data_IF_362291506250
#
_entry.id   IF_362291506250
#
_cell.length_a   1.000
_cell.length_b   1.000
_cell.length_c   1.000
_cell.angle_alpha   90.00
_cell.angle_beta   90.00
_cell.angle_gamma   90.00
#
_symmetry.space_group_name_H-M   'P 1'
#
loop_
_entity.id
_entity.type
_entity.pdbx_description
1 polymer ?
#
# COMPACT_ATOMS: atom_id res chain seq x y z
N UNK A 1 4.71 -12.98 -32.84
CA UNK A 1 4.87 -12.56 -31.42
C UNK A 1 4.24 -11.24 -31.30
N UNK A 2 3.81 -10.82 -30.73
CA UNK A 2 2.77 -9.47 -30.56
C UNK A 2 4.05 -8.70 -30.10
N UNK A 3 4.28 -7.68 -30.63
CA UNK A 3 5.40 -7.04 -30.59
C UNK A 3 4.70 -5.35 -29.67
N UNK A 4 5.56 -5.88 -28.23
CA UNK A 4 5.53 -4.67 -27.02
C UNK A 4 6.04 -3.66 -27.80
N UNK A 5 5.07 -2.69 -28.25
CA UNK A 5 5.85 -1.18 -28.66
C UNK A 5 6.13 -0.31 -27.83
N UNK A 6 7.05 0.55 -27.14
CA UNK A 6 7.31 1.77 -26.46
C UNK A 6 6.14 2.02 -25.74
N UNK A 7 5.23 1.97 -26.31
CA UNK A 7 3.75 2.75 -26.25
C UNK A 7 3.03 1.76 -24.68
N UNK A 8 3.38 1.03 -24.86
CA UNK A 8 2.85 0.06 -23.85
C UNK A 8 3.13 0.15 -22.11
N UNK A 9 4.44 -0.05 -22.03
CA UNK A 9 5.02 0.39 -20.81
C UNK A 9 5.33 1.71 -20.52
N UNK A 10 5.21 2.54 -21.55
CA UNK A 10 5.02 4.28 -21.35
C UNK A 10 3.45 4.74 -20.48
N UNK A 11 2.56 3.94 -20.75
CA UNK A 11 0.95 4.39 -20.00
C UNK A 11 1.34 3.63 -18.51
N UNK A 12 1.74 2.36 -18.13
CA UNK A 12 1.75 2.20 -17.04
C UNK A 12 2.98 3.04 -16.69
N UNK A 13 4.03 3.83 -16.43
CA UNK A 13 4.75 4.72 -15.35
C UNK A 13 4.08 5.44 -15.08
N UNK A 14 2.46 6.48 -15.39
CA UNK A 14 2.21 7.41 -14.91
C UNK A 14 0.74 6.74 -13.44
N UNK A 15 0.68 5.68 -14.24
CA UNK A 15 -0.53 4.84 -13.50
C UNK A 15 0.30 4.18 -11.97
N UNK A 16 1.61 3.47 -11.98
CA UNK A 16 2.64 2.85 -11.17
C UNK A 16 2.72 4.38 -10.13
N UNK A 17 3.23 5.50 -10.88
CA UNK A 17 3.60 7.05 -10.03
C UNK A 17 2.48 7.39 -9.04
N UNK A 18 1.35 7.25 -9.04
CA UNK A 18 -0.16 7.39 -9.18
C UNK A 18 -0.23 6.40 -7.48
N UNK A 19 -0.17 5.34 -7.54
CA UNK A 19 -0.42 4.32 -7.05
C UNK A 19 0.89 4.10 -5.68
N UNK A 20 2.03 4.51 -5.90
CA UNK A 20 3.08 4.69 -5.09
C UNK A 20 2.46 5.92 -4.34
N UNK A 21 2.09 6.93 -5.06
CA UNK A 21 1.92 8.32 -3.77
C UNK A 21 0.58 7.55 -3.39
N UNK A 22 -0.05 7.30 -3.39
CA UNK A 22 -1.17 6.76 -2.61
C UNK A 22 -1.14 5.76 -1.48
N UNK A 23 0.29 4.77 -2.04
CA UNK A 23 0.82 4.18 -0.60
C UNK A 23 1.53 5.06 0.38
N UNK A 24 2.20 5.84 -0.04
CA UNK A 24 2.82 7.12 0.55
C UNK A 24 2.31 7.53 1.87
N UNK A 25 0.70 7.87 0.86
CA UNK A 25 -0.03 9.05 1.26
C UNK A 25 -0.98 7.87 3.11
N UNK A 26 -1.29 7.10 2.70
CA UNK A 26 -1.81 5.74 3.56
C UNK A 26 -0.70 5.65 4.76
N UNK A 27 0.95 5.64 4.83
CA UNK A 27 1.97 5.06 5.12
C UNK A 27 2.23 6.14 6.58
N UNK A 28 1.93 7.04 5.80
CA UNK A 28 2.00 8.86 6.07
C UNK A 28 0.85 8.62 7.71
N UNK A 29 -0.42 8.53 7.19
CA UNK A 29 -1.71 8.42 7.73
C UNK A 29 -1.78 7.53 9.12
N UNK A 30 -1.04 5.98 8.66
CA UNK A 30 -0.89 5.32 9.62
C UNK A 30 -0.03 5.73 10.80
N UNK A 31 0.84 6.79 10.32
CA UNK A 31 2.31 7.03 11.61
C UNK A 31 1.79 7.72 12.12
N UNK A 32 1.05 8.73 11.34
CA UNK A 32 0.01 9.88 12.34
C UNK A 32 -0.41 9.36 13.30
N UNK A 33 -1.31 8.59 13.22
CA UNK A 33 -2.47 7.56 14.25
C UNK A 33 -1.48 6.85 14.85
N UNK A 34 -0.52 5.96 14.61
CA UNK A 34 0.60 5.94 15.98
C UNK A 34 1.03 7.16 16.83
N UNK A 35 1.73 8.16 16.12
CA UNK A 35 1.84 9.12 16.87
C UNK A 35 0.62 9.82 17.80
N UNK A 36 -0.32 9.41 17.43
CA UNK A 36 -1.94 10.28 18.40
C UNK A 36 -2.06 8.87 19.66
N UNK A 37 -1.96 8.07 19.44
CA UNK A 37 -1.81 6.95 20.05
C UNK A 37 -0.99 6.77 21.28
N UNK A 38 0.56 7.99 21.01
CA UNK A 38 1.18 7.91 22.01
C UNK A 38 0.73 8.66 23.46
N UNK A 39 -0.12 8.22 24.47
CA UNK A 39 -0.20 9.40 25.51
C UNK A 39 0.55 10.19 25.76
N UNK A 40 1.13 11.65 25.52
CA UNK A 40 2.22 12.07 26.27
C UNK A 40 1.85 12.22 27.44
N UNK A 41 3.02 13.11 28.92
CA UNK A 41 2.96 13.01 30.08
C UNK A 41 1.42 12.77 30.83
N UNK A 42 0.50 13.28 30.20
CA UNK A 42 -0.91 13.21 31.13
C UNK A 42 -2.22 12.55 30.97
N UNK A 43 -1.43 11.01 30.51
CA UNK A 43 -1.91 9.58 31.27
C UNK A 43 -3.38 9.70 30.73
N UNK A 44 -3.78 8.44 29.79
CA UNK A 44 -4.43 7.34 29.64
C UNK A 44 -5.06 7.25 28.08
N UNK A 45 -4.24 5.88 27.58
CA UNK A 45 -4.39 5.05 26.55
C UNK A 45 -6.13 4.43 26.64
N UNK A 46 -7.08 5.04 26.01
CA UNK A 46 -8.06 4.21 25.76
C UNK A 46 -8.45 3.04 25.42
N UNK A 47 -8.80 1.53 26.04
CA UNK A 47 -8.92 0.62 26.00
C UNK A 47 -8.85 0.13 24.38
N UNK A 48 -9.83 0.76 23.65
CA UNK A 48 -9.53 0.80 22.26
C UNK A 48 -8.27 1.29 21.50
N UNK A 49 -7.89 2.05 21.79
CA UNK A 49 -6.62 2.73 21.37
C UNK A 49 -5.64 1.44 21.79
N UNK A 50 -5.58 0.51 22.74
CA UNK A 50 -4.68 -0.77 22.70
C UNK A 50 -5.41 -1.53 21.72
N UNK A 51 -6.30 -1.70 21.99
CA UNK A 51 -7.14 -2.79 21.20
C UNK A 51 -6.71 -2.82 19.51
N UNK A 52 -6.23 -1.57 19.34
CA UNK A 52 -5.82 -1.25 17.68
C UNK A 52 -4.57 -1.44 17.63
N UNK A 53 -4.03 -1.46 17.93
CA UNK A 53 -2.46 -1.44 18.20
C UNK A 53 -1.98 -2.41 17.05
N UNK A 54 -2.87 -4.06 17.58
CA UNK A 54 -1.86 -5.01 16.61
C UNK A 54 -2.52 -4.92 14.97
N UNK A 55 -3.67 -4.22 14.77
CA UNK A 55 -4.04 -3.98 13.49
C UNK A 55 -3.53 -2.86 12.59
N UNK A 56 -3.10 -2.42 13.70
CA UNK A 56 -2.16 -0.58 13.02
C UNK A 56 -0.74 -1.33 12.41
N UNK A 57 0.39 -2.03 13.45
CA UNK A 57 1.01 -3.22 13.23
C UNK A 57 0.85 -4.14 12.22
N UNK A 58 0.12 -4.44 11.94
CA UNK A 58 -0.01 -5.10 10.67
C UNK A 58 -0.33 -4.40 9.23
N UNK A 59 -1.38 -3.47 9.51
CA UNK A 59 -1.25 -2.60 8.12
C UNK A 59 -0.21 -1.78 7.88
N UNK A 60 0.62 -1.43 8.85
CA UNK A 60 1.55 -0.47 8.28
C UNK A 60 2.75 -1.98 7.47
N UNK A 61 3.01 -2.87 8.39
CA UNK A 61 3.62 -3.94 7.61
C UNK A 61 3.06 -4.87 6.03
N UNK A 62 1.69 -4.74 6.15
CA UNK A 62 1.46 -4.56 4.56
C UNK A 62 1.71 -3.42 3.56
N UNK A 63 1.47 -2.00 4.01
CA UNK A 63 1.94 -0.63 3.55
C UNK A 63 3.18 -0.65 3.13
N UNK A 64 4.06 -1.36 3.53
CA UNK A 64 5.68 -1.26 3.15
C UNK A 64 6.01 -2.72 2.54
N UNK A 65 5.17 -3.89 2.02
CA UNK A 65 5.31 -4.73 1.20
C UNK A 65 4.63 -3.90 0.05
N UNK A 66 3.42 -3.87 0.15
CA UNK A 66 2.68 -3.06 -1.08
C UNK A 66 3.52 -2.41 -1.99
N UNK A 67 4.37 -1.04 -0.97
CA UNK A 67 4.88 0.06 -1.33
C UNK A 67 6.74 -0.73 -1.96
N UNK A 68 6.86 -1.32 -1.29
CA UNK A 68 8.16 -1.84 -2.04
C UNK A 68 7.89 -2.68 -3.28
N UNK A 69 6.70 -4.15 -3.51
CA UNK A 69 6.72 -4.72 -4.97
C UNK A 69 6.39 -3.47 -5.74
N UNK A 70 5.19 -2.75 -5.70
CA UNK A 70 5.07 -1.21 -6.48
C UNK A 70 6.64 -0.77 -6.72
N UNK A 71 7.01 -0.09 -6.23
CA UNK A 71 8.60 0.33 -6.29
C UNK A 71 9.58 -0.29 -6.97
N UNK A 72 9.35 -1.82 -6.37
CA UNK A 72 10.16 -2.92 -7.82
C UNK A 72 9.96 -3.09 -9.27
N UNK A 73 7.98 -2.77 -9.33
CA UNK A 73 7.43 -3.29 -10.55
C UNK A 73 7.98 -1.80 -11.42
N UNK A 74 7.45 -0.54 -10.71
CA UNK A 74 8.43 0.94 -11.16
C UNK A 74 9.64 0.73 -11.98
N UNK A 75 10.60 0.26 -11.04
CA UNK A 75 12.17 0.11 -11.39
C UNK A 75 12.31 -0.99 -12.70
N UNK A 76 11.62 -2.16 -12.81
CA UNK A 76 11.79 -3.08 -13.16
C UNK A 76 10.91 -2.70 -15.11
N UNK A 77 9.77 -2.07 -14.67
CA UNK A 77 9.40 -1.45 -16.01
C UNK A 77 9.92 -0.52 -16.47
N UNK A 78 11.32 0.70 -15.65
CA UNK A 78 12.30 1.60 -16.37
C UNK A 78 13.09 0.86 -16.92
N UNK A 79 13.47 -0.16 -16.32
CA UNK A 79 14.89 -1.27 -16.93
C UNK A 79 13.93 -2.02 -18.44
N UNK A 80 12.95 -2.13 -18.57
CA UNK A 80 12.16 -2.87 -19.59
C UNK A 80 12.28 -1.96 -20.58
N UNK A 81 11.64 -0.90 -20.61
CA UNK A 81 11.68 0.09 -21.35
C UNK A 81 13.21 0.58 -21.76
N UNK A 82 14.22 0.69 -20.99
CA UNK A 82 15.65 0.75 -21.46
C UNK A 82 16.19 -0.38 -22.06
N UNK A 83 15.85 -1.78 -21.76
CA UNK A 83 16.12 -2.77 -22.76
C UNK A 83 15.57 -2.75 -24.27
N UNK A 84 14.23 -2.22 -24.27
CA UNK A 84 13.79 -2.21 -25.54
C UNK A 84 14.27 -0.82 -26.56
N UNK A 85 14.38 0.03 -25.85
CA UNK A 85 15.19 1.24 -26.58
C UNK A 85 16.66 0.75 -27.03
N UNK A 86 17.34 -0.23 -26.06
CA UNK A 86 18.85 -0.92 -26.79
C UNK A 86 17.96 -2.16 -28.09
N UNK A 87 16.89 -2.27 -28.61
CA UNK A 87 16.74 -2.79 -29.51
C UNK A 87 16.97 -4.13 -28.68
N UNK A 88 16.88 -4.24 -27.32
CA UNK A 88 17.10 -5.63 -26.81
C UNK A 88 15.49 -6.51 -26.23
N UNK A 89 14.67 -6.93 -26.91
CA UNK A 89 13.83 -7.39 -26.98
C UNK A 89 13.05 -8.45 -26.09
N UNK A 90 14.12 -9.54 -26.24
CA UNK A 90 14.05 -10.88 -24.69
C UNK A 90 13.71 -10.20 -23.26
N UNK A 91 15.15 -10.20 -23.31
CA UNK A 91 15.22 -8.63 -22.01
C UNK A 91 14.11 -7.61 -21.44
N UNK A 92 13.77 -6.94 -22.48
CA UNK A 92 12.74 -6.09 -22.54
C UNK A 92 11.46 -6.87 -22.06
N UNK A 93 10.97 -8.11 -22.78
CA UNK A 93 9.60 -8.62 -22.09
C UNK A 93 9.74 -9.43 -21.15
N UNK A 94 11.05 -10.16 -21.01
CA UNK A 94 11.52 -11.04 -19.76
C UNK A 94 11.10 -9.55 -18.26
N UNK A 95 11.77 -8.47 -18.13
CA UNK A 95 11.55 -7.57 -17.17
C UNK A 95 10.19 -6.88 -17.08
N UNK A 96 9.54 -6.48 -18.63
CA UNK A 96 8.38 -6.20 -18.29
C UNK A 96 6.48 -7.09 -17.71
N UNK A 97 7.21 -8.24 -17.97
CA UNK A 97 6.53 -9.38 -17.45
C UNK A 97 6.52 -9.73 -16.00
N UNK A 98 8.02 -9.73 -15.53
CA UNK A 98 8.27 -9.61 -13.68
C UNK A 98 8.03 -8.16 -13.10
N UNK A 99 7.60 -7.39 -14.02
CA UNK A 99 7.15 -5.92 -13.26
C UNK A 99 5.75 -6.01 -12.99
N UNK A 100 4.79 -6.88 -13.90
CA UNK A 100 3.68 -6.64 -13.71
C UNK A 100 3.26 -7.86 -13.04
N UNK A 101 3.93 -8.71 -12.77
CA UNK A 101 3.88 -9.92 -11.79
C UNK A 101 3.93 -8.95 -10.26
N UNK A 102 4.90 -8.75 -10.26
CA UNK A 102 5.60 -7.55 -8.85
C UNK A 102 4.26 -6.53 -9.18
N UNK A 103 3.67 -5.82 -9.62
CA UNK A 103 2.68 -4.92 -9.46
C UNK A 103 1.54 -5.63 -9.13
N UNK A 104 1.20 -6.75 -9.99
CA UNK A 104 0.37 -7.26 -9.57
C UNK A 104 0.06 -8.10 -7.63
N UNK A 105 1.11 -8.50 -7.14
CA UNK A 105 1.22 -8.76 -5.96
C UNK A 105 1.19 -7.74 -5.15
N UNK A 106 1.70 -6.67 -5.40
CA UNK A 106 1.59 -5.06 -4.45
C UNK A 106 -0.03 -5.01 -4.66
N UNK A 107 -0.97 -5.04 -5.70
CA UNK A 107 -2.33 -4.76 -5.54
C UNK A 107 -3.23 -5.75 -5.05
N UNK A 108 -2.92 -6.90 -4.38
CA UNK A 108 -3.51 -7.89 -4.07
C UNK A 108 -2.99 -7.43 -2.77
N UNK A 109 -1.61 -7.49 -2.41
CA UNK A 109 -1.72 -6.69 -1.11
C UNK A 109 -2.51 -5.58 -0.37
N UNK A 110 -2.65 -4.76 -1.47
CA UNK A 110 -3.13 -3.50 -1.15
C UNK A 110 -4.88 -3.78 -0.71
N UNK A 111 -5.55 -5.23 -1.61
CA UNK A 111 -6.76 -5.25 -1.25
C UNK A 111 -7.00 -5.87 -0.09
N UNK A 112 -5.79 -6.75 0.56
CA UNK A 112 -6.07 -7.43 1.60
C UNK A 112 -5.75 -6.73 3.11
N UNK A 113 -4.93 -5.30 2.47
CA UNK A 113 -4.87 -4.13 3.30
C UNK A 113 -6.28 -3.28 3.76
N UNK A 114 -6.62 -3.41 2.86
CA UNK A 114 -8.31 -2.47 2.60
C UNK A 114 -9.16 -3.32 3.80
N UNK A 115 -9.29 -4.55 3.50
CA UNK A 115 -10.27 -5.71 4.04
C UNK A 115 -9.77 -5.42 5.29
N UNK A 116 -8.01 -5.15 6.43
CA UNK A 116 -7.82 -5.20 7.29
C UNK A 116 -8.14 -4.00 7.77
N UNK A 117 -8.32 -3.08 7.64
CA UNK A 117 -8.60 -1.47 7.55
C UNK A 117 -9.89 -1.06 7.81
N UNK A 118 -11.06 -1.72 7.15
CA UNK A 118 -11.90 -1.33 7.16
C UNK A 118 -12.43 -2.36 8.66
N UNK A 119 -12.13 -3.49 8.73
CA UNK A 119 -12.20 -4.19 10.09
C UNK A 119 -11.69 -3.65 10.78
N UNK A 120 -11.05 -3.17 11.30
CA UNK A 120 -10.11 -2.16 12.27
C UNK A 120 -10.88 -1.02 12.81
N UNK A 121 -12.01 -0.56 11.88
CA UNK A 121 -12.34 0.63 11.84
C UNK A 121 -13.64 0.34 12.45
N UNK A 122 -14.11 -0.81 12.07
CA UNK A 122 -15.49 -1.06 12.58
C UNK A 122 -15.33 -1.46 14.16
N UNK A 123 -14.42 -1.97 14.77
CA UNK A 123 -14.31 -1.95 15.85
C UNK A 123 -14.60 -0.72 16.85
N UNK A 124 -13.65 0.40 16.59
CA UNK A 124 -13.74 1.34 16.87
C UNK A 124 -15.09 2.13 16.80
N UNK A 125 -16.16 2.06 15.13
CA UNK A 125 -17.13 2.54 15.35
C UNK A 125 -18.27 1.88 17.06
N UNK A 126 -18.18 0.26 16.44
CA UNK A 126 -19.14 0.30 17.33
C UNK A 126 -18.76 0.26 19.16
N UNK A 127 -17.27 1.06 19.40
CA UNK A 127 -17.39 1.07 20.88
C UNK A 127 -17.61 2.69 21.01
N UNK A 128 -17.45 3.59 19.89
CA UNK A 128 -18.12 4.99 19.65
C UNK A 128 -19.32 5.02 20.29
N UNK A 129 -20.05 4.53 19.34
CA UNK A 129 -22.13 3.50 19.35
C UNK A 129 -21.98 3.13 21.11
N UNK A 130 -21.38 2.09 21.19
CA UNK A 130 -21.06 2.05 22.43
C UNK A 130 -21.61 2.94 23.86
N UNK A 131 -20.08 3.56 23.77
CA UNK A 131 -20.36 4.84 24.52
C UNK A 131 -21.61 5.63 24.49
N UNK A 132 -21.99 5.71 23.33
CA UNK A 132 -23.16 6.69 22.92
C UNK A 132 -24.76 6.10 23.74
N UNK A 133 -24.91 4.78 23.71
CA UNK A 133 -25.84 4.02 24.29
C UNK A 133 -25.87 4.04 25.37
N UNK A 134 -24.65 4.55 26.49
CA UNK A 134 -24.99 4.36 27.95
C UNK A 134 -25.30 5.74 28.30
N UNK A 135 -27.04 5.47 28.90
CA UNK A 135 -27.33 6.90 29.52
C UNK A 135 -26.67 6.99 31.34
N UNK A 136 -26.46 8.23 31.53
CA UNK A 136 -25.73 8.11 32.83
C UNK A 136 -26.79 8.05 33.96
#
# INVERSE_FOLDING_TARGET
MPTLNLTTPALLFPAISLVLLAYGNRFLALGQIVRQLHPGESGHVTDTALRQLPSLRLRIELVKYMQSLGALAFLLCALAMLALYFDNEIWGHALFGISIASLSGSLLLSLAEILVSTKALGVVLEDIERQQKLPE
#
